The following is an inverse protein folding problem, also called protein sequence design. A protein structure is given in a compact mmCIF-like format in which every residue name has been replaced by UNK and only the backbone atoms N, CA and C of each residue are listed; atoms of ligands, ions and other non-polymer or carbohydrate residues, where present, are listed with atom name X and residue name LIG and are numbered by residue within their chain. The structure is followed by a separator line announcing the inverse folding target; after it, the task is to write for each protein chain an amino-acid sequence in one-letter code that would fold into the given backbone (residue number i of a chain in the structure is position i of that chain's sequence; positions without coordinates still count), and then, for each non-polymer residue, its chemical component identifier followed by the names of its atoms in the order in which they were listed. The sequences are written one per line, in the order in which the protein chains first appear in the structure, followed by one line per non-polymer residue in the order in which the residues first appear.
data_IF_805181394946
#
_entry.id   IF_805181394946
#
_cell.length_a   1.000
_cell.length_b   1.000
_cell.length_c   1.000
_cell.angle_alpha   90.00
_cell.angle_beta   90.00
_cell.angle_gamma   90.00
#
_symmetry.space_group_name_H-M   'P 1'
#
loop_
_entity.id
_entity.type
_entity.pdbx_description
1 polymer ?
#
# COMPACT_ATOMS: atom_id res chain seq x y z
N UNK A 1 -2.59 -19.07 -14.51
CA UNK A 1 -3.74 -18.91 -13.15
C UNK A 1 -4.37 -17.20 -12.90
N UNK A 2 -5.48 -17.22 -12.72
CA UNK A 2 -5.84 -15.89 -12.91
C UNK A 2 -5.19 -15.34 -11.06
N UNK A 3 -4.60 -14.57 -11.62
CA UNK A 3 -3.37 -13.69 -10.17
C UNK A 3 -5.06 -13.36 -9.45
N UNK A 4 -5.93 -12.99 -9.51
CA UNK A 4 -6.94 -12.36 -8.59
C UNK A 4 -7.72 -13.55 -8.00
N UNK A 5 -7.53 -14.80 -8.24
CA UNK A 5 -8.01 -16.02 -7.31
C UNK A 5 -7.09 -16.05 -6.58
N UNK A 6 -5.75 -15.83 -6.98
CA UNK A 6 -4.49 -16.10 -6.26
C UNK A 6 -4.71 -15.35 -4.36
N UNK A 7 -5.05 -13.78 -4.97
CA UNK A 7 -4.63 -13.19 -4.60
C UNK A 7 -6.33 -12.27 -3.54
N UNK A 8 -7.07 -13.69 -3.00
CA UNK A 8 -8.44 -13.36 -2.74
C UNK A 8 -7.92 -13.66 -1.30
N UNK A 9 -7.90 -14.57 -0.99
CA UNK A 9 -7.35 -15.04 0.93
C UNK A 9 -7.14 -13.63 1.20
N UNK A 10 -5.85 -12.74 0.67
CA UNK A 10 -4.80 -11.79 1.28
C UNK A 10 -6.07 -10.57 1.33
N UNK A 11 -6.50 -10.42 0.03
CA UNK A 11 -7.97 -9.44 0.15
C UNK A 11 -8.63 -9.15 1.29
N UNK A 12 -9.49 -10.43 1.59
CA UNK A 12 -10.00 -10.95 2.60
C UNK A 12 -9.82 -10.32 3.85
N UNK A 13 -8.39 -10.68 3.53
CA UNK A 13 -7.74 -10.66 5.25
C UNK A 13 -7.45 -8.62 5.57
N UNK A 14 -6.72 -8.54 4.24
CA UNK A 14 -6.70 -6.64 4.06
C UNK A 14 -8.10 -6.00 4.67
N UNK A 15 -9.03 -6.17 3.77
CA UNK A 15 -10.19 -5.84 4.21
C UNK A 15 -10.54 -5.75 5.88
N UNK A 16 -10.25 -6.80 6.43
CA UNK A 16 -10.63 -6.55 8.00
C UNK A 16 -9.54 -5.73 9.04
N UNK A 17 -8.40 -5.76 8.57
CA UNK A 17 -7.31 -4.65 9.38
C UNK A 17 -7.32 -3.51 9.20
N UNK A 18 -7.79 -2.83 7.76
CA UNK A 18 -8.22 -1.27 7.62
C UNK A 18 -9.92 -1.06 7.93
N UNK A 19 -9.18 -0.08 9.09
CA UNK A 19 -10.24 0.55 9.66
C UNK A 19 -10.30 1.90 9.06
N UNK A 20 -11.80 2.51 8.64
CA UNK A 20 -11.98 3.58 7.76
C UNK A 20 -12.30 4.52 8.20
N UNK A 21 -11.64 5.61 8.00
CA UNK A 21 -11.63 6.92 7.87
C UNK A 21 -12.11 7.39 6.10
N UNK A 22 -13.24 8.76 6.14
CA UNK A 22 -13.70 8.80 4.46
C UNK A 22 -12.84 9.35 3.96
N UNK A 23 -11.06 9.66 4.10
CA UNK A 23 -10.66 9.87 2.79
C UNK A 23 -9.67 8.68 3.00
N UNK A 24 -9.69 7.78 3.84
CA UNK A 24 -8.89 6.06 3.85
C UNK A 24 -9.53 4.92 3.84
N UNK A 25 -10.75 4.80 3.08
CA UNK A 25 -11.39 4.09 2.82
C UNK A 25 -10.82 3.01 1.87
N UNK A 26 -11.24 1.46 2.19
CA UNK A 26 -10.51 -0.09 1.30
C UNK A 26 -10.40 0.57 -0.22
N UNK A 27 -11.24 1.72 -0.71
CA UNK A 27 -11.28 1.78 -2.08
C UNK A 27 -10.27 2.22 -2.57
N UNK A 28 -9.29 2.92 -1.85
CA UNK A 28 -7.43 3.31 -2.08
C UNK A 28 -6.57 2.39 -2.28
N UNK A 29 -7.40 1.35 -1.36
CA UNK A 29 -6.08 -0.31 -1.76
C UNK A 29 -6.60 -1.16 -3.48
N UNK A 30 -7.92 -0.70 -3.32
CA UNK A 30 -8.49 -1.87 -4.26
C UNK A 30 -8.05 -0.89 -5.38
N UNK A 31 -7.88 0.63 -6.10
CA UNK A 31 -7.08 1.43 -6.81
C UNK A 31 -5.86 1.02 -7.34
N UNK A 32 -5.34 1.31 -6.19
CA UNK A 32 -3.81 0.69 -5.76
C UNK A 32 -3.50 -0.28 -6.49
N UNK A 33 -4.25 -1.63 -5.97
CA UNK A 33 -3.55 -3.03 -6.28
C UNK A 33 -4.22 -2.95 -7.81
N UNK A 34 -5.25 -2.87 -8.49
CA UNK A 34 -5.53 -3.06 -9.97
C UNK A 34 -4.37 -2.31 -10.90
N UNK A 35 -3.75 -1.30 -10.22
CA UNK A 35 -2.85 -0.56 -10.81
C UNK A 35 -1.23 -0.89 -10.74
N UNK A 36 -1.38 -1.80 -9.90
CA UNK A 36 -0.05 -2.31 -9.57
C UNK A 36 0.11 -2.71 -9.77
N UNK A 37 -0.73 -4.13 -10.17
CA UNK A 37 -0.88 -5.40 -11.26
C UNK A 37 -1.05 -4.95 -12.60
N UNK A 38 -1.18 -3.64 -13.02
CA UNK A 38 -1.15 -3.34 -14.42
C UNK A 38 0.24 -3.07 -14.95
N UNK A 39 0.79 -2.51 -14.04
CA UNK A 39 2.03 -1.82 -14.00
C UNK A 39 3.16 -3.34 -14.40
N UNK A 40 2.51 -4.24 -12.95
CA UNK A 40 3.37 -5.31 -13.22
C UNK A 40 3.27 -6.12 -14.19
N UNK A 41 1.99 -6.59 -14.77
CA UNK A 41 2.05 -7.15 -16.03
C UNK A 41 2.81 -6.40 -17.21
N UNK A 42 3.03 -5.10 -17.26
CA UNK A 42 3.71 -4.36 -18.55
C UNK A 42 5.17 -4.99 -18.41
N UNK A 43 5.29 -4.34 -16.91
CA UNK A 43 7.21 -4.48 -16.77
C UNK A 43 7.77 -5.88 -16.12
N UNK A 44 7.10 -6.83 -16.47
CA UNK A 44 7.58 -8.60 -16.24
C UNK A 44 7.62 -8.58 -14.63
N UNK A 45 7.33 -7.79 -13.30
CA UNK A 45 7.51 -7.88 -12.35
C UNK A 45 6.92 -8.93 -11.99
N UNK A 46 6.94 -10.06 -10.50
CA UNK A 46 6.46 -11.48 -10.08
C UNK A 46 4.90 -10.36 -9.14
N UNK A 47 4.04 -10.31 -9.81
CA UNK A 47 2.42 -10.16 -9.96
C UNK A 47 2.00 -10.38 -8.20
N UNK A 48 2.26 -12.11 -7.71
CA UNK A 48 2.13 -12.11 -6.53
C UNK A 48 2.51 -11.14 -5.61
N UNK A 49 3.66 -10.97 -5.74
CA UNK A 49 4.99 -10.04 -4.48
C UNK A 49 4.20 -8.59 -4.73
N UNK A 50 3.68 -8.15 -6.00
CA UNK A 50 3.28 -7.09 -5.86
C UNK A 50 1.59 -7.02 -5.40
N UNK A 51 0.77 -7.58 -5.65
CA UNK A 51 -0.53 -7.61 -5.30
C UNK A 51 -0.62 -7.96 -4.01
N UNK A 52 0.38 -8.60 -3.25
CA UNK A 52 0.33 -8.66 -1.71
C UNK A 52 0.95 -7.41 -1.13
N UNK A 53 2.04 -6.91 -1.74
CA UNK A 53 2.45 -5.52 -0.98
C UNK A 53 1.60 -4.75 -1.60
N UNK A 54 0.79 -4.44 -2.33
CA UNK A 54 -0.41 -3.45 -2.55
C UNK A 54 -1.29 -3.48 -1.31
N UNK A 55 -2.07 -4.62 -1.25
CA UNK A 55 -2.44 -4.72 -0.17
C UNK A 55 -2.46 -4.55 0.86
N UNK A 56 -1.24 -4.49 1.41
CA UNK A 56 -0.80 -4.37 3.17
C UNK A 56 0.07 -3.04 3.17
N UNK A 57 0.44 -2.28 1.88
CA UNK A 57 1.31 -1.38 2.01
C UNK A 57 0.78 -0.16 2.92
N UNK A 58 -0.27 -0.04 3.43
CA UNK A 58 -0.95 0.92 4.43
C UNK A 58 -1.97 0.53 5.91
N UNK A 59 -1.27 -0.71 6.12
CA UNK A 59 -1.96 -1.21 7.18
C UNK A 59 -1.17 -0.44 8.55
N UNK A 60 -0.70 0.34 8.38
CA UNK A 60 0.56 0.52 9.65
C UNK A 60 -0.11 2.30 9.70
N UNK A 61 -1.10 2.57 8.54
CA UNK A 61 -1.53 3.98 8.54
C UNK A 61 -2.36 4.35 10.59
N UNK A 62 -2.44 3.47 10.99
CA UNK A 62 -3.28 3.70 12.43
C UNK A 62 -1.31 3.89 13.68
N UNK A 63 -1.05 3.67 13.26
CA UNK A 63 0.20 3.16 14.26
C UNK A 63 1.18 4.86 13.73
N UNK A 64 1.38 5.45 12.42
CA UNK A 64 1.63 6.83 12.51
C UNK A 64 0.89 7.41 12.92
N UNK A 65 -0.75 7.74 12.55
CA UNK A 65 -1.89 8.39 13.53
C UNK A 65 -1.25 8.98 14.88
N UNK A 66 -1.49 7.64 15.65
CA UNK A 66 -1.53 7.33 17.24
C UNK A 66 0.01 8.00 18.18
N UNK A 67 0.65 7.82 16.64
CA UNK A 67 2.26 8.50 17.18
C UNK A 67 2.82 9.50 17.01
N UNK A 68 1.36 10.40 16.59
CA UNK A 68 1.97 11.65 16.01
C UNK A 68 3.14 11.66 14.76
N UNK A 69 3.33 10.48 13.99
CA UNK A 69 4.48 10.49 13.09
C UNK A 69 5.72 10.32 13.36
N UNK A 70 5.64 10.04 14.83
CA UNK A 70 7.01 9.29 15.34
C UNK A 70 7.11 8.04 14.71
N UNK A 71 6.22 7.33 14.54
CA UNK A 71 6.31 5.81 13.55
C UNK A 71 5.92 6.10 12.33
N UNK A 72 6.77 5.99 10.94
CA UNK A 72 6.82 5.72 9.86
C UNK A 72 5.85 4.58 9.37
N UNK A 73 4.78 5.22 8.55
CA UNK A 73 3.37 4.28 8.60
C UNK A 73 3.83 2.91 7.65
N UNK A 74 5.09 3.34 6.41
CA UNK A 74 5.37 2.31 5.55
C UNK A 74 6.34 0.84 6.39
N UNK A 75 7.23 1.60 7.56
CA UNK A 75 7.88 0.74 8.31
C UNK A 75 6.80 0.12 9.22
N UNK A 76 6.20 0.47 9.41
CA UNK A 76 5.20 -0.33 10.80
C UNK A 76 4.15 -1.33 9.64
N UNK A 77 3.48 -1.16 8.67
CA UNK A 77 2.80 -1.71 7.30
C UNK A 77 3.85 -3.28 7.03
N UNK A 78 5.37 -2.71 6.67
CA UNK A 78 6.23 -3.70 6.59
C UNK A 78 6.22 -4.99 7.55
N UNK A 79 6.85 -4.66 8.89
CA UNK A 79 7.20 -5.28 10.02
C UNK A 79 5.34 -6.23 10.27
N UNK A 80 3.73 -5.60 10.02
CA UNK A 80 3.17 -6.00 10.40
C UNK A 80 2.38 -7.67 9.50
N UNK A 81 2.99 -6.82 7.99
CA UNK A 81 3.06 -7.86 6.92
C UNK A 81 4.01 -9.07 7.19
N UNK A 82 4.93 -8.77 7.92
CA UNK A 82 6.12 -9.82 7.67
C UNK A 82 5.25 -10.78 9.13
N UNK A 83 4.92 -10.18 10.34
CA UNK A 83 3.77 -11.17 10.96
C UNK A 83 3.21 -11.82 10.85
N UNK A 84 1.89 -11.44 9.33
CA UNK A 84 1.36 -11.76 9.38
C UNK A 84 1.17 -13.12 7.85
N UNK A 85 2.09 -12.49 7.05
CA UNK A 85 2.44 -13.76 6.22
C UNK A 85 3.36 -14.90 6.98
N UNK A 86 4.40 -14.67 7.90
CA UNK A 86 4.81 -15.59 8.57
C UNK A 86 3.53 -16.64 9.32
N UNK A 87 2.44 -16.35 9.74
CA UNK A 87 1.64 -16.88 10.61
C UNK A 87 1.02 -17.95 9.33
N UNK A 88 1.22 -17.50 8.20
CA UNK A 88 0.46 -17.87 7.22
C UNK A 88 1.64 -18.86 6.42
N UNK A 89 2.48 -19.25 6.78
CA UNK A 89 3.81 -19.76 6.61
C UNK A 89 4.07 -19.84 5.03
N UNK A 90 3.66 -18.69 4.33
CA UNK A 90 4.42 -18.09 3.23
C UNK A 90 6.33 -18.37 3.26
N UNK A 91 6.48 -18.77 1.87
CA UNK A 91 7.98 -18.38 1.44
C UNK A 91 8.28 -17.14 1.85
N UNK A 92 9.96 -17.53 2.71
CA UNK A 92 10.65 -16.66 4.06
C UNK A 92 11.50 -15.51 2.76
N UNK A 93 11.80 -16.27 0.95
CA UNK A 93 12.22 -15.12 0.17
C UNK A 93 10.81 -14.56 -0.32
N UNK A 94 9.78 -14.27 -0.22
CA UNK A 94 8.84 -13.99 -0.87
C UNK A 94 8.38 -12.96 0.22
N UNK A 95 8.15 -13.23 1.54
CA UNK A 95 8.26 -12.33 2.62
C UNK A 95 9.37 -11.15 2.75
N UNK A 96 10.29 -11.68 2.37
CA UNK A 96 11.41 -10.54 2.43
C UNK A 96 11.16 -9.65 1.39
N UNK A 97 10.88 -10.19 0.27
CA UNK A 97 10.73 -9.37 -1.14
C UNK A 97 9.25 -8.51 -0.92
N UNK A 98 8.33 -8.75 -0.38
CA UNK A 98 7.00 -8.06 0.10
C UNK A 98 7.35 -7.26 0.73
N UNK A 99 7.70 -7.07 1.99
CA UNK A 99 8.00 -6.11 3.08
C UNK A 99 8.90 -5.10 2.28
N UNK A 100 10.41 -5.61 1.37
CA UNK A 100 10.85 -4.79 1.22
C UNK A 100 9.92 -3.43 0.22
N UNK A 101 9.44 -4.36 -0.76
CA UNK A 101 8.42 -3.05 -1.86
C UNK A 101 7.60 -2.08 -1.02
N UNK A 102 7.14 -3.03 0.46
CA UNK A 102 6.26 -2.00 1.51
C UNK A 102 7.15 -0.91 2.20
N UNK A 103 8.71 -1.28 2.71
CA UNK A 103 9.40 -0.67 2.87
C UNK A 103 9.51 0.93 2.48
N UNK A 104 10.08 0.42 1.33
CA UNK A 104 10.03 1.64 0.20
C UNK A 104 9.57 2.57 -0.91
N UNK A 105 7.78 2.04 -0.64
CA UNK A 105 6.38 2.71 -1.47
C UNK A 105 6.20 4.62 -0.74
N UNK A 106 6.78 4.58 -0.17
CA UNK A 106 6.93 5.72 0.51
C UNK A 106 8.29 7.22 -0.19
N UNK A 107 7.58 8.18 -0.70
CA UNK A 107 8.30 8.89 -1.26
C UNK A 107 9.32 10.04 -0.39
N UNK A 108 9.09 10.17 1.03
CA UNK A 108 9.98 11.23 1.63
C UNK A 108 11.11 10.52 2.28
N UNK A 109 11.47 9.32 1.91
CA UNK A 109 12.46 8.73 2.69
C UNK A 109 13.89 8.30 1.54
N UNK A 110 15.26 8.26 1.94
CA UNK A 110 16.03 8.46 1.23
C UNK A 110 16.36 7.02 0.75
N UNK A 111 15.33 6.21 0.89
CA UNK A 111 15.46 4.73 0.57
C UNK A 111 14.10 4.72 -0.50
N UNK A 112 15.17 4.80 -2.11
CA UNK A 112 13.93 4.54 -2.95
C UNK A 112 13.90 2.73 -3.45
N UNK A 113 12.60 2.81 -4.25
CA UNK A 113 12.47 1.51 -4.35
C UNK A 113 13.23 0.67 -5.50
N UNK A 114 13.88 -0.09 -5.39
CA UNK A 114 15.13 -0.93 -6.61
C UNK A 114 14.64 -1.88 -7.34
N UNK A 115 13.61 -3.20 -6.66
CA UNK A 115 13.21 -4.11 -7.56
C UNK A 115 12.23 -3.82 -8.31
N UNK A 116 11.96 -4.35 -9.17
CA UNK A 116 10.81 -4.35 -10.72
C UNK A 116 9.47 -3.65 -9.28
N UNK A 117 9.51 -4.76 -8.59
CA UNK A 117 7.95 -5.12 -7.77
C UNK A 117 7.72 -3.90 -6.94
N UNK A 118 8.77 -3.33 -6.30
CA UNK A 118 8.74 -2.11 -5.31
C UNK A 118 8.72 -1.25 -5.83
N UNK A 119 9.33 -0.92 -7.47
CA UNK A 119 8.66 0.32 -8.59
C UNK A 119 7.24 0.19 -8.68
N UNK A 120 6.78 -0.82 -9.07
CA UNK A 120 5.35 -0.66 -9.37
C UNK A 120 4.43 -0.39 -8.42
N UNK A 121 4.52 -0.90 -7.28
CA UNK A 121 4.06 -0.54 -6.16
C UNK A 121 4.12 1.03 -5.82
N UNK A 122 5.42 1.40 -5.67
CA UNK A 122 5.89 3.15 -5.84
C UNK A 122 5.17 4.02 -6.80
N UNK A 123 5.02 3.24 -7.59
CA UNK A 123 4.20 3.87 -8.95
C UNK A 123 2.44 3.83 -8.77
N UNK A 124 2.03 2.51 -8.24
CA UNK A 124 0.73 2.45 -8.38
C UNK A 124 0.05 3.38 -7.51
N UNK A 125 0.84 4.08 -6.31
CA UNK A 125 0.10 4.96 -4.90
C UNK A 125 0.69 6.31 -5.16
N UNK A 126 1.37 6.32 -6.21
CA UNK A 126 1.80 7.64 -5.84
C UNK A 126 0.64 7.99 -7.50
N UNK A 127 0.15 7.56 -8.65
CA UNK A 127 -0.70 7.78 -9.30
C UNK A 127 -2.22 7.65 -8.63
N UNK A 128 -2.28 7.00 -7.84
CA UNK A 128 -3.37 7.35 -7.39
C UNK A 128 -4.00 8.54 -6.79
N UNK A 129 -2.68 8.84 -6.14
CA UNK A 129 -2.63 10.21 -5.65
C UNK A 129 -3.04 11.67 -6.39
N UNK A 130 -2.93 11.08 -7.75
CA UNK A 130 -2.98 12.01 -8.93
C UNK A 130 -4.57 12.47 -9.85
N UNK A 131 -4.80 13.14 -10.58
CA UNK A 131 -5.83 13.19 -11.23
C UNK A 131 -6.93 13.62 -10.42
N UNK A 132 -8.14 13.25 -11.28
CA UNK A 132 -9.57 13.71 -10.66
C UNK A 132 -9.56 13.04 -9.17
N UNK A 133 -9.34 11.75 -9.17
CA UNK A 133 -9.23 10.87 -7.88
C UNK A 133 -8.58 11.61 -6.76
N UNK A 134 -7.01 11.80 -7.26
CA UNK A 134 -5.91 12.71 -6.31
C UNK A 134 -6.71 14.26 -5.28
N UNK A 135 -7.14 14.59 -6.77
CA UNK A 135 -7.86 15.85 -6.00
C UNK A 135 -8.79 15.88 -5.37
N UNK A 136 -9.95 14.99 -5.43
CA UNK A 136 -10.86 14.46 -4.61
C UNK A 136 -10.47 14.42 -3.41
N UNK A 137 -9.53 13.39 -3.18
CA UNK A 137 -8.65 13.02 -1.96
C UNK A 137 -8.22 13.95 -0.67
N UNK A 138 -8.01 15.01 -1.64
CA UNK A 138 -6.88 16.02 -1.40
C UNK A 138 -7.70 16.94 -0.33
N UNK A 139 -9.31 16.97 -0.65
CA UNK A 139 -9.99 18.17 -0.65
C UNK A 139 -10.18 17.37 0.64
N UNK A 140 -11.14 15.81 0.62
CA UNK A 140 -11.37 15.25 1.65
C UNK A 140 -10.71 15.31 2.68
N UNK A 141 -9.44 15.06 2.76
CA UNK A 141 -8.20 15.11 3.77
C UNK A 141 -7.85 16.29 4.30
N UNK A 142 -7.71 17.53 3.61
CA UNK A 142 -7.83 18.56 3.96
C UNK A 142 -9.18 19.19 5.15
N UNK A 143 -10.53 18.78 4.58
CA UNK A 143 -11.41 18.63 5.47
C UNK A 143 -11.43 18.28 6.49
N UNK A 144 -11.16 16.72 6.44
CA UNK A 144 -10.90 16.34 8.14
C UNK A 144 -9.83 17.10 8.75
N UNK A 145 -8.80 17.55 8.24
CA UNK A 145 -7.69 18.23 8.99
C UNK A 145 -8.12 20.10 9.43
N UNK A 146 -8.96 20.55 9.13
CA UNK A 146 -9.52 21.61 9.43
C UNK A 146 -8.76 22.78 8.54
N UNK A 147 -8.15 22.35 7.53
CA UNK A 147 -7.32 23.23 6.92
C UNK A 147 -8.61 24.11 5.19
N UNK A 148 -7.84 25.21 4.56
CA UNK A 148 -8.40 25.72 3.75
C UNK A 148 -8.00 25.33 2.58
N UNK A 149 -8.77 25.11 1.15
CA UNK A 149 -7.86 25.43 0.05
C UNK A 149 -7.00 26.50 -0.57
N UNK A 150 -7.09 27.72 0.15
CA UNK A 150 -6.80 28.89 -0.44
C UNK A 150 -6.57 29.79 0.67
N UNK A 151 -6.04 30.83 0.89
CA UNK A 151 -5.61 31.75 1.98
C UNK A 151 -5.21 33.00 1.15
#
# INVERSE_FOLDING_TARGET
MDILMELKPYMQLARKMYHTGLAHDFSHIERVLKLALKIGENEGGDLRIIGIAALFHDIGRESEEKSGGAICHAAASSEMTAKLLEELKEDPAQIKAICECIATHRFRDDNPPRSIEAKCLYDADKLDSLGAIGVARAYLWLGEHGGTVYS
#
